data_IF_889142498060
#
_entry.id   IF_889142498060
#
_cell.length_a   1.000
_cell.length_b   1.000
_cell.length_c   1.000
_cell.angle_alpha   90.00
_cell.angle_beta   90.00
_cell.angle_gamma   90.00
#
_symmetry.space_group_name_H-M   'P 1'
#
loop_
_entity.id
_entity.type
_entity.pdbx_description
1 polymer ?
#
# COMPACT_ATOMS: atom_id res chain seq x y z
N UNK A 1 14.54 -9.49 15.64
CA UNK A 1 13.05 -9.73 15.46
C UNK A 1 12.64 -9.06 13.94
N UNK A 2 12.36 -9.65 12.78
CA UNK A 2 12.07 -9.49 11.44
C UNK A 2 10.91 -8.49 11.15
N UNK A 3 10.03 -7.95 11.33
CA UNK A 3 8.96 -7.04 11.29
C UNK A 3 8.09 -7.73 10.18
N UNK A 4 7.47 -9.06 10.24
CA UNK A 4 6.44 -9.10 9.41
C UNK A 4 4.95 -8.17 10.39
N UNK A 5 4.77 -6.87 10.14
CA UNK A 5 3.62 -6.56 10.51
C UNK A 5 3.73 -4.66 10.07
N UNK A 6 4.32 -4.22 9.26
CA UNK A 6 4.70 -2.24 9.07
C UNK A 6 3.67 -1.91 8.07
N UNK A 7 3.45 -2.83 7.04
CA UNK A 7 2.93 -2.25 5.88
C UNK A 7 1.74 -2.82 5.72
N UNK A 8 0.63 -2.63 5.08
CA UNK A 8 -0.38 -3.36 4.72
C UNK A 8 -0.38 -3.25 3.17
N UNK A 9 -0.89 -3.41 2.04
CA UNK A 9 -1.54 -3.18 0.95
C UNK A 9 -2.97 -2.93 1.25
N UNK A 10 -3.51 -1.77 0.37
CA UNK A 10 -4.91 -1.49 0.85
C UNK A 10 -5.13 -1.48 -0.67
N UNK A 11 -6.62 -1.90 -1.69
CA UNK A 11 -7.13 -1.55 -2.77
C UNK A 11 -7.58 -0.12 -2.33
N UNK A 12 -8.06 0.99 -2.90
CA UNK A 12 -8.57 1.70 -3.00
C UNK A 12 -8.83 2.52 -4.23
N UNK A 13 -10.57 2.64 -4.44
CA UNK A 13 -10.79 3.26 -5.79
C UNK A 13 -10.27 4.69 -6.48
N UNK A 14 -9.94 5.09 -7.32
CA UNK A 14 -9.22 6.39 -8.03
C UNK A 14 -10.35 7.21 -8.55
N UNK A 15 -9.96 8.10 -7.93
CA UNK A 15 -11.02 9.57 -8.56
C UNK A 15 -10.49 9.81 -9.38
N UNK A 16 -10.70 11.83 -9.50
CA UNK A 16 -9.98 12.55 -10.34
C UNK A 16 -8.41 12.63 -9.88
N UNK A 17 -7.80 12.78 -11.28
CA UNK A 17 -6.23 13.58 -10.90
C UNK A 17 -6.02 14.83 -11.41
N UNK A 18 -5.66 15.48 -10.70
CA UNK A 18 -5.32 16.89 -11.14
C UNK A 18 -3.65 17.96 -10.54
N UNK A 19 -3.18 18.64 -11.15
CA UNK A 19 -2.10 19.12 -10.40
C UNK A 19 -1.10 18.31 -9.69
N UNK A 20 -0.80 16.70 -10.33
CA UNK A 20 0.13 16.15 -9.24
C UNK A 20 -1.06 15.75 -8.01
N UNK A 21 -2.16 15.55 -8.30
CA UNK A 21 -2.55 14.82 -7.17
C UNK A 21 -3.54 13.89 -7.53
N UNK A 22 -3.61 12.98 -7.15
CA UNK A 22 -5.23 11.76 -7.59
C UNK A 22 -6.05 11.87 -6.30
N UNK A 23 -7.31 11.87 -6.68
CA UNK A 23 -7.80 11.44 -5.41
C UNK A 23 -8.17 10.16 -5.13
N UNK A 24 -8.12 9.64 -3.78
CA UNK A 24 -8.63 8.28 -3.76
C UNK A 24 -9.87 8.03 -2.69
N UNK A 25 -10.42 7.17 -2.61
CA UNK A 25 -11.58 6.72 -1.87
C UNK A 25 -11.27 5.50 -1.24
N UNK A 26 -10.68 5.86 0.32
CA UNK A 26 -10.34 4.74 1.16
C UNK A 26 -11.45 4.18 1.42
N UNK A 27 -11.40 2.32 2.08
CA UNK A 27 -12.38 1.70 2.18
C UNK A 27 -12.38 2.09 4.00
N UNK A 28 -13.94 1.52 4.20
CA UNK A 28 -14.71 2.07 5.50
C UNK A 28 -13.39 1.38 7.00
N UNK A 29 -12.69 0.27 5.96
CA UNK A 29 -11.64 -0.09 7.33
C UNK A 29 -10.65 0.29 7.46
N UNK A 30 -10.37 1.58 6.43
CA UNK A 30 -9.07 2.61 6.83
C UNK A 30 -9.52 3.64 7.75
N UNK A 31 -9.12 4.21 8.85
CA UNK A 31 -9.02 4.88 9.28
C UNK A 31 -8.44 5.99 8.48
N UNK A 32 -9.01 7.84 8.70
CA UNK A 32 -8.74 8.62 8.04
C UNK A 32 -7.71 9.09 8.34
N UNK A 33 -7.02 8.99 9.59
CA UNK A 33 -5.81 9.12 10.65
C UNK A 33 -4.63 8.44 10.01
N UNK A 34 -4.71 7.43 9.52
CA UNK A 34 -3.72 6.36 8.81
C UNK A 34 -2.89 7.14 7.99
N UNK A 35 -1.63 6.67 8.21
CA UNK A 35 0.27 7.14 7.21
C UNK A 35 -0.03 6.36 6.27
N UNK A 36 0.22 7.11 5.04
CA UNK A 36 0.35 6.56 3.79
C UNK A 36 1.89 6.38 3.62
N UNK A 37 2.28 6.03 2.68
CA UNK A 37 3.71 5.82 2.22
C UNK A 37 3.82 6.61 0.47
N UNK A 38 4.06 7.75 0.49
CA UNK A 38 3.95 8.36 -0.76
C UNK A 38 5.11 8.56 -1.38
N UNK A 39 6.29 8.13 -0.49
CA UNK A 39 8.18 8.24 -1.43
C UNK A 39 8.15 7.00 -0.85
N UNK A 40 8.98 6.06 -1.73
CA UNK A 40 9.43 4.96 -1.80
C UNK A 40 8.95 4.20 -2.12
N UNK A 41 7.29 4.28 -2.31
CA UNK A 41 6.28 3.37 -2.28
C UNK A 41 6.37 2.38 -3.58
N UNK A 42 6.94 2.42 -4.52
CA UNK A 42 7.36 1.56 -5.42
C UNK A 42 7.97 0.58 -5.31
N UNK A 43 9.28 0.66 -4.76
CA UNK A 43 10.10 -0.01 -3.43
C UNK A 43 10.16 -0.95 -2.57
N UNK A 44 9.09 -0.36 -1.70
CA UNK A 44 8.44 -1.08 -0.60
C UNK A 44 7.34 -2.20 -1.48
N UNK A 45 6.47 -1.68 -2.45
CA UNK A 45 5.27 -2.43 -3.02
C UNK A 45 6.40 -3.81 -3.83
N UNK A 46 7.38 -3.60 -4.09
CA UNK A 46 8.26 -4.83 -5.35
C UNK A 46 8.65 -5.63 -3.83
N UNK A 47 8.84 -4.99 -2.96
CA UNK A 47 9.55 -6.16 -1.85
C UNK A 47 8.18 -6.49 -0.70
N UNK A 48 7.05 -6.03 -0.33
CA UNK A 48 6.02 -7.07 -0.36
C UNK A 48 5.61 -8.17 -1.35
N UNK A 49 5.27 -7.96 -2.73
CA UNK A 49 5.04 -8.71 -3.53
C UNK A 49 5.50 -10.34 -3.62
N UNK A 50 7.22 -9.90 -3.75
CA UNK A 50 8.09 -10.67 -3.52
C UNK A 50 8.02 -11.52 -2.39
N UNK A 51 8.09 -10.99 -1.35
CA UNK A 51 7.53 -12.07 -0.04
C UNK A 51 6.17 -12.49 0.06
N UNK A 52 5.50 -11.89 -0.55
CA UNK A 52 4.36 -13.10 -0.96
C UNK A 52 4.11 -14.36 -1.85
N UNK A 53 4.82 -14.20 -3.16
CA UNK A 53 5.69 -15.15 -3.54
C UNK A 53 6.20 -16.40 -3.74
N UNK A 54 7.27 -15.56 -2.62
CA UNK A 54 8.15 -16.49 -1.97
C UNK A 54 7.73 -17.35 -0.60
N UNK A 55 6.31 -17.11 -0.52
CA UNK A 55 5.78 -17.91 0.49
C UNK A 55 4.58 -19.06 -0.18
N UNK A 56 4.31 -18.86 -1.14
CA UNK A 56 3.09 -19.45 -2.05
C UNK A 56 4.32 -20.96 -3.23
N UNK A 57 5.11 -20.99 -3.22
CA UNK A 57 6.06 -21.93 -3.88
C UNK A 57 6.88 -22.72 -2.99
N UNK A 58 5.79 -23.80 -2.11
CA UNK A 58 6.48 -24.94 -1.14
C UNK A 58 4.86 -26.03 -1.44
#
# INVERSE_FOLDING_TARGET
MEASGRYRLVPVTLGRSEDGYTEVTLPETVPATSTFVTDGAYSLLAKLKNAEEEGEGH
#
